data_IF_992472733052
#
_entry.id   IF_992472733052
#
_cell.length_a   1.000
_cell.length_b   1.000
_cell.length_c   1.000
_cell.angle_alpha   90.00
_cell.angle_beta   90.00
_cell.angle_gamma   90.00
#
_symmetry.space_group_name_H-M   'P 1'
#
loop_
_entity.id
_entity.type
_entity.pdbx_description
1 polymer ?
#
# COMPACT_ATOMS: atom_id res chain seq x y z
N UNK A 1 -1.88 19.63 -0.59
CA UNK A 1 -0.87 18.60 -1.58
C UNK A 1 -1.80 18.00 -1.91
N UNK A 2 -1.48 17.28 -3.29
CA UNK A 2 -2.37 15.95 -3.67
C UNK A 2 -2.31 14.86 -3.13
N UNK A 3 -3.43 14.40 -2.48
CA UNK A 3 -3.95 12.66 -2.06
C UNK A 3 -3.02 11.67 -2.11
N UNK A 4 -1.89 11.00 -1.49
CA UNK A 4 -1.27 9.99 -1.37
C UNK A 4 -1.60 8.79 -0.42
N UNK A 5 -1.04 7.94 -0.99
CA UNK A 5 -1.12 6.62 -0.05
C UNK A 5 0.08 5.57 -0.90
N UNK A 6 1.13 5.10 -0.40
CA UNK A 6 2.00 4.55 -0.27
C UNK A 6 1.94 3.19 -0.05
N UNK A 7 1.94 1.53 -1.10
CA UNK A 7 2.16 0.70 -0.85
C UNK A 7 3.32 0.38 -0.89
N UNK A 8 3.81 -0.28 0.24
CA UNK A 8 5.06 -0.72 0.59
C UNK A 8 5.45 -1.90 0.47
N UNK A 9 5.99 -2.98 -0.17
CA UNK A 9 6.04 -4.40 0.01
C UNK A 9 7.26 -4.50 -0.09
N UNK A 10 7.59 -5.81 1.05
CA UNK A 10 9.25 -6.31 1.74
C UNK A 10 9.44 -5.32 2.05
N UNK A 11 11.23 -5.65 3.00
CA UNK A 11 11.90 -4.52 4.11
C UNK A 11 12.32 -3.15 2.91
N UNK A 12 13.25 -3.27 1.64
CA UNK A 12 13.53 -2.51 0.90
C UNK A 12 12.58 -1.21 1.06
N UNK A 13 10.86 -1.92 0.44
CA UNK A 13 10.01 -0.86 0.40
C UNK A 13 9.69 0.16 1.63
N UNK A 14 9.87 -0.81 2.66
CA UNK A 14 9.52 -0.44 3.91
C UNK A 14 10.44 0.89 4.81
N UNK A 15 11.69 0.27 3.88
CA UNK A 15 12.85 1.42 4.88
C UNK A 15 12.50 2.68 4.01
N UNK A 16 11.69 3.12 2.99
CA UNK A 16 11.23 4.51 2.65
C UNK A 16 10.51 5.05 3.59
N UNK A 17 9.99 4.18 4.32
CA UNK A 17 8.31 4.79 5.06
C UNK A 17 9.27 6.07 6.04
N UNK A 18 10.17 6.28 6.50
CA UNK A 18 10.57 7.50 6.88
C UNK A 18 10.70 8.54 6.10
N UNK A 19 10.71 9.09 4.98
CA UNK A 19 10.79 9.58 4.13
C UNK A 19 9.01 9.67 3.67
N UNK A 20 8.33 9.45 3.98
CA UNK A 20 6.79 9.72 3.59
C UNK A 20 6.66 10.12 4.48
N UNK A 21 7.28 11.09 5.86
CA UNK A 21 6.78 11.22 7.31
C UNK A 21 5.48 10.91 7.67
N UNK A 22 3.92 11.80 8.10
CA UNK A 22 3.21 11.69 8.12
C UNK A 22 1.77 10.66 7.41
N UNK A 23 2.22 10.54 5.72
CA UNK A 23 1.52 10.15 4.67
C UNK A 23 1.35 8.39 5.00
N UNK A 24 -0.01 8.19 4.58
CA UNK A 24 -0.31 6.98 5.02
C UNK A 24 0.29 5.65 3.98
N UNK A 25 0.23 4.74 4.84
CA UNK A 25 1.21 3.45 4.18
C UNK A 25 0.65 2.29 4.64
N UNK A 26 0.63 1.67 3.67
CA UNK A 26 0.47 0.24 3.77
C UNK A 26 1.75 -0.55 3.74
N UNK A 27 1.77 -1.63 4.43
CA UNK A 27 3.10 -2.24 4.42
C UNK A 27 2.60 -4.07 4.94
N UNK A 28 3.27 -4.72 3.94
CA UNK A 28 3.29 -6.00 3.75
C UNK A 28 4.73 -6.90 3.51
N UNK A 29 4.43 -7.98 3.83
CA UNK A 29 5.43 -9.17 3.05
C UNK A 29 5.41 -8.44 1.88
N UNK A 30 6.33 -9.06 0.84
CA UNK A 30 6.25 -8.79 -0.57
C UNK A 30 5.81 -9.73 -1.20
N UNK A 31 5.17 -9.44 -2.26
CA UNK A 31 4.64 -10.42 -3.35
C UNK A 31 5.17 -11.81 -3.98
N UNK A 32 6.36 -11.96 -3.53
CA UNK A 32 7.42 -12.66 -3.96
C UNK A 32 7.07 -13.79 -3.48
N UNK A 33 6.93 -15.70 -4.06
CA UNK A 33 6.81 -16.69 -3.37
C UNK A 33 7.72 -17.10 -2.41
N UNK A 34 8.84 -16.71 -1.95
CA UNK A 34 9.47 -16.51 -0.83
C UNK A 34 9.36 -15.96 0.35
N UNK A 35 8.19 -15.02 0.31
CA UNK A 35 7.75 -14.06 1.38
C UNK A 35 6.35 -13.79 1.34
N UNK A 36 5.49 -14.77 0.48
CA UNK A 36 4.26 -14.05 -0.05
C UNK A 36 3.23 -14.94 1.10
N UNK A 37 3.75 -15.81 2.08
CA UNK A 37 3.00 -16.52 2.40
C UNK A 37 3.34 -15.96 3.99
N UNK A 38 4.35 -15.16 4.30
CA UNK A 38 4.59 -14.63 5.76
C UNK A 38 3.74 -13.37 5.95
N UNK A 39 2.85 -12.70 5.15
CA UNK A 39 1.69 -11.62 5.27
C UNK A 39 1.85 -10.77 4.20
N UNK A 40 1.92 -11.66 2.43
CA UNK A 40 1.27 -10.75 1.94
C UNK A 40 -0.44 -11.08 1.35
N UNK A 41 -0.05 -12.45 1.42
CA UNK A 41 -1.91 -12.93 1.57
C UNK A 41 -2.59 -12.53 2.50
N UNK A 42 -3.80 -12.17 2.09
CA UNK A 42 -4.89 -11.40 3.45
C UNK A 42 -4.12 -9.76 3.64
N UNK A 43 -3.36 -9.39 2.99
CA UNK A 43 -2.89 -7.84 3.88
C UNK A 43 -3.72 -7.01 2.75
N UNK A 44 -4.64 -7.37 1.95
CA UNK A 44 -5.67 -6.15 0.97
C UNK A 44 -5.47 -4.97 0.75
N UNK A 45 -3.97 -4.64 0.37
CA UNK A 45 -3.36 -3.40 -0.35
C UNK A 45 -4.22 -2.86 -0.79
N UNK A 46 -5.40 -3.17 -2.42
CA UNK A 46 -5.73 -2.60 -2.80
C UNK A 46 -6.58 -1.74 -2.62
N UNK A 47 -8.12 -2.88 -1.79
CA UNK A 47 -9.28 -1.71 -0.95
C UNK A 47 -8.61 -1.48 0.06
N UNK A 48 -7.65 -1.33 0.99
CA UNK A 48 -7.26 -0.39 1.77
C UNK A 48 -6.05 0.91 1.11
N UNK A 49 -5.99 0.91 0.33
CA UNK A 49 -5.40 1.92 -0.64
C UNK A 49 -6.40 3.00 -1.35
N UNK A 50 -7.78 1.95 -1.57
CA UNK A 50 -9.01 3.23 -1.62
C UNK A 50 -9.85 3.35 -0.38
N UNK A 51 -9.60 2.85 0.18
CA UNK A 51 -10.27 3.38 1.76
C UNK A 51 -9.06 4.41 2.07
N UNK A 52 -8.08 4.96 2.40
CA UNK A 52 -7.11 5.92 2.75
C UNK A 52 -7.23 7.13 1.75
N UNK A 53 -7.37 6.62 0.45
CA UNK A 53 -7.65 7.99 -0.34
C UNK A 53 -9.10 8.44 -0.54
N UNK A 54 -10.15 7.68 -0.21
CA UNK A 54 -11.52 8.05 0.20
C UNK A 54 -11.20 9.24 1.31
N UNK A 55 -10.78 8.71 2.39
CA UNK A 55 -10.60 9.44 4.02
C UNK A 55 -9.47 10.86 3.26
N UNK A 56 -9.02 11.02 2.07
CA UNK A 56 -8.28 11.91 2.49
C UNK A 56 -9.19 13.22 1.35
N UNK A 57 -10.65 12.43 0.94
CA UNK A 57 -10.91 13.25 -0.49
C UNK A 57 -11.08 12.62 -1.85
N UNK A 58 -10.30 11.62 -1.88
CA UNK A 58 -9.57 11.25 -3.24
C UNK A 58 -10.52 10.41 -3.83
N UNK A 59 -11.15 10.38 -5.18
CA UNK A 59 -11.37 9.10 -5.75
C UNK A 59 -10.29 8.17 -5.49
N UNK A 60 -11.59 6.86 -5.17
CA UNK A 60 -10.40 5.75 -5.41
C UNK A 60 -9.79 5.01 -6.55
N UNK A 61 -9.05 4.08 -6.86
CA UNK A 61 -8.24 3.67 -7.77
C UNK A 61 -9.04 2.29 -8.54
N UNK A 62 -9.21 2.41 -10.20
CA UNK A 62 -10.07 1.21 -9.96
C UNK A 62 -8.38 -0.08 -10.56
N UNK A 63 -8.48 -0.61 -9.92
CA UNK A 63 -7.63 -1.64 -9.87
C UNK A 63 -7.61 -2.66 -10.87
N UNK A 64 -9.14 -2.82 -11.79
CA UNK A 64 -9.49 -4.09 -12.55
C UNK A 64 -8.61 -3.45 -14.24
N UNK A 65 -7.73 -4.84 -14.41
CA UNK A 65 -6.47 -4.89 -15.41
C UNK A 65 -8.04 -5.71 -16.80
N UNK A 66 -7.71 -5.49 -17.82
CA UNK A 66 -7.71 -6.22 -19.16
C UNK A 66 -8.35 -7.11 -19.14
#
# INVERSE_FOLDING_TARGET
>A
GKPLVSILWGRDARNARPLLGSLPAIESAHPSPMSADRGFFGSRPFSRANDLLLEQGAQPVDWRLP
#
